data_IF_366003641485
#
_entry.id   IF_366003641485
#
_cell.length_a   1.000
_cell.length_b   1.000
_cell.length_c   1.000
_cell.angle_alpha   90.00
_cell.angle_beta   90.00
_cell.angle_gamma   90.00
#
_symmetry.space_group_name_H-M   'P 1'
#
loop_
_entity.id
_entity.type
_entity.pdbx_description
1 polymer ?
#
# COMPACT_ATOMS: atom_id res chain seq x y z
N UNK A 1 -1.60 13.33 -6.23
CA UNK A 1 -0.32 12.18 -6.89
C UNK A 1 0.76 12.55 -6.91
N UNK A 2 1.83 13.90 -6.96
CA UNK A 2 2.62 13.97 -7.06
C UNK A 2 3.10 13.37 -5.08
N UNK A 3 2.51 13.96 -4.28
CA UNK A 3 2.91 14.18 -3.00
C UNK A 3 2.52 12.28 -2.64
N UNK A 4 2.07 12.21 -3.01
CA UNK A 4 1.82 10.37 -2.47
C UNK A 4 2.65 9.48 -3.49
N UNK A 5 3.15 9.93 -4.34
CA UNK A 5 4.58 9.01 -4.44
C UNK A 5 5.99 9.48 -4.12
N UNK A 6 6.03 10.84 -3.72
CA UNK A 6 7.48 11.32 -3.18
C UNK A 6 7.55 10.61 -2.19
N UNK A 7 6.21 10.64 -1.38
CA UNK A 7 6.36 10.01 0.47
C UNK A 7 6.82 8.61 0.46
N UNK A 8 6.23 7.52 -0.66
CA UNK A 8 6.28 6.40 -0.83
C UNK A 8 7.61 6.07 -1.41
N UNK A 9 8.37 6.61 -2.30
CA UNK A 9 9.30 6.59 -2.92
C UNK A 9 10.58 6.48 -1.60
N UNK A 10 10.28 7.78 -0.75
CA UNK A 10 11.20 8.04 0.03
C UNK A 10 11.14 7.12 1.30
N UNK A 11 9.90 6.19 2.05
CA UNK A 11 9.89 5.25 2.84
C UNK A 11 10.38 4.16 2.05
N UNK A 12 10.55 3.67 0.85
CA UNK A 12 10.89 2.71 0.18
C UNK A 12 12.33 2.22 0.86
N UNK A 13 12.92 3.19 -0.09
CA UNK A 13 14.52 3.47 0.42
C UNK A 13 14.81 2.92 1.93
N UNK A 14 14.45 3.88 2.59
CA UNK A 14 15.04 3.93 4.37
C UNK A 14 14.16 2.44 4.92
N UNK A 15 13.41 1.53 4.57
CA UNK A 15 12.83 0.70 5.59
C UNK A 15 13.64 -0.25 4.68
N UNK A 16 14.07 -0.77 3.69
CA UNK A 16 15.30 -1.63 2.70
C UNK A 16 16.36 -1.42 3.74
N UNK A 17 16.81 0.11 3.38
CA UNK A 17 18.41 -0.06 4.62
C UNK A 17 18.53 -0.09 5.67
N UNK A 18 17.37 0.16 6.74
CA UNK A 18 16.94 -0.31 7.99
C UNK A 18 16.81 -1.50 7.99
N UNK A 19 16.33 -2.25 7.19
CA UNK A 19 16.43 -3.81 7.32
C UNK A 19 17.68 -4.48 7.48
N UNK A 20 18.82 -4.14 6.18
CA UNK A 20 19.73 -4.22 5.81
C UNK A 20 20.74 -4.46 6.92
N UNK A 21 20.56 -2.67 7.48
CA UNK A 21 21.63 -2.63 8.68
C UNK A 21 21.97 -3.44 9.96
N UNK A 22 20.28 -4.17 9.91
CA UNK A 22 19.62 -4.97 11.36
C UNK A 22 20.76 -6.39 11.15
N UNK A 23 21.30 -6.72 9.94
CA UNK A 23 21.67 -7.90 9.68
C UNK A 23 23.16 -8.48 9.25
N UNK A 24 23.75 -9.58 9.70
CA UNK A 24 25.37 -9.49 9.22
C UNK A 24 24.98 -9.69 7.27
N UNK A 25 26.07 -9.46 6.97
CA UNK A 25 26.60 -9.16 5.12
C UNK A 25 25.83 -10.87 4.73
N UNK A 26 26.01 -11.75 5.03
CA UNK A 26 25.82 -13.08 4.67
C UNK A 26 24.23 -13.19 4.76
N UNK A 27 23.35 -12.39 5.58
CA UNK A 27 21.94 -12.44 5.17
C UNK A 27 21.52 -11.73 4.83
N UNK A 28 22.03 -10.49 4.25
CA UNK A 28 21.75 -9.40 3.44
C UNK A 28 20.52 -10.05 2.22
N UNK A 29 20.78 -10.79 1.43
CA UNK A 29 19.95 -11.61 0.70
C UNK A 29 18.59 -11.71 1.20
N UNK A 30 18.44 -12.55 2.42
CA UNK A 30 17.51 -13.58 3.09
C UNK A 30 16.66 -12.16 3.83
N UNK A 31 17.22 -11.37 4.24
CA UNK A 31 16.17 -10.08 5.10
C UNK A 31 16.03 -9.38 3.89
N UNK A 32 16.49 -9.01 2.78
CA UNK A 32 15.56 -8.23 1.52
C UNK A 32 14.97 -9.17 0.65
N UNK A 33 14.37 -10.41 0.77
CA UNK A 33 13.64 -11.19 0.34
C UNK A 33 12.67 -11.49 1.06
N UNK A 34 12.82 -11.48 2.75
CA UNK A 34 11.56 -11.18 3.80
C UNK A 34 10.74 -9.94 3.77
N UNK A 35 11.42 -8.74 3.40
CA UNK A 35 10.77 -7.37 3.35
C UNK A 35 9.84 -7.66 2.17
N UNK A 36 10.90 -7.69 0.85
CA UNK A 36 9.61 -7.69 0.00
C UNK A 36 8.65 -8.73 0.05
N UNK A 37 8.67 -10.03 0.41
CA UNK A 37 7.49 -11.20 0.76
C UNK A 37 6.24 -10.29 1.58
N UNK A 38 6.75 -9.69 2.88
CA UNK A 38 5.93 -8.93 3.52
C UNK A 38 4.83 -7.76 3.10
N UNK A 39 5.64 -7.06 2.73
CA UNK A 39 5.33 -5.80 1.33
C UNK A 39 4.18 -6.27 0.65
N UNK A 40 4.68 -7.63 -0.31
CA UNK A 40 3.47 -8.09 -1.56
C UNK A 40 2.83 -8.52 -0.90
N UNK A 41 2.78 -9.68 0.23
CA UNK A 41 1.52 -9.68 0.83
C UNK A 41 0.33 -9.02 1.42
N UNK A 42 1.55 -7.90 2.24
CA UNK A 42 0.43 -7.01 3.11
C UNK A 42 -0.29 -6.04 1.73
N UNK A 43 0.55 -5.72 0.75
CA UNK A 43 -0.06 -5.01 -0.55
C UNK A 43 -1.63 -5.97 -0.88
N UNK A 44 -1.40 -7.21 -1.13
CA UNK A 44 -2.40 -8.24 -1.41
C UNK A 44 -3.95 -7.95 -0.63
N UNK A 45 -3.29 -8.37 0.82
CA UNK A 45 -4.22 -8.24 1.55
C UNK A 45 -4.99 -6.86 1.92
N UNK A 46 -3.97 -5.69 2.08
CA UNK A 46 -4.95 -4.06 1.85
C UNK A 46 -6.01 -4.49 0.42
N UNK A 47 -5.38 -4.31 -0.28
CA UNK A 47 -6.51 -4.35 -1.10
C UNK A 47 -7.14 -5.16 -1.79
N UNK A 48 -7.13 -6.40 -1.32
CA UNK A 48 -8.33 -7.46 -1.46
C UNK A 48 -9.40 -6.85 0.05
N UNK A 49 -9.02 -6.64 1.29
CA UNK A 49 -9.81 -6.29 1.99
C UNK A 49 -11.12 -4.86 1.97
N UNK A 50 -10.32 -3.41 1.44
CA UNK A 50 -10.58 -2.87 0.97
C UNK A 50 -11.65 -2.62 -0.44
N UNK A 51 -11.23 -3.39 -0.91
CA UNK A 51 -12.23 -3.24 -2.18
C UNK A 51 -13.33 -4.30 -1.73
N UNK A 52 -13.17 -5.44 -0.59
CA UNK A 52 -14.65 -6.01 -0.09
C UNK A 52 -15.30 -5.16 0.53
N UNK A 53 -14.54 -4.12 1.50
CA UNK A 53 -15.02 -3.14 1.86
C UNK A 53 -16.28 -2.12 1.25
N UNK A 54 -15.07 -1.59 -0.11
CA UNK A 54 -15.85 -1.08 -1.17
C UNK A 54 -16.81 -1.17 -1.68
N UNK A 55 -16.76 -2.28 -2.23
CA UNK A 55 -17.84 -3.48 -3.17
C UNK A 55 -19.19 -3.79 -2.00
N UNK A 56 -19.64 -3.83 -0.92
CA UNK A 56 -20.31 -3.95 0.06
C UNK A 56 -20.85 -2.72 0.07
N UNK A 57 -20.28 -1.82 0.45
CA UNK A 57 -20.55 -0.09 0.76
C UNK A 57 -21.07 0.06 -0.39
N UNK A 58 -20.71 0.53 -1.65
CA UNK A 58 -21.37 0.63 -2.96
C UNK A 58 -22.84 -0.07 -3.03
N UNK A 59 -22.59 -1.28 -3.08
CA UNK A 59 -24.27 -1.90 -3.25
C UNK A 59 -25.05 -1.27 -1.95
N UNK A 60 -24.85 -1.50 -0.69
CA UNK A 60 -25.48 -0.75 0.34
C UNK A 60 -25.91 0.46 -0.10
N UNK A 61 -25.31 1.54 -0.26
CA UNK A 61 -25.92 2.68 -1.07
C UNK A 61 -26.32 2.39 -2.25
N UNK A 62 -26.31 1.60 -3.19
CA UNK A 62 -27.27 1.90 -4.45
C UNK A 62 -28.66 0.93 -4.29
N UNK A 63 -28.30 0.18 -3.29
CA UNK A 63 -29.78 -0.65 -2.98
C UNK A 63 -30.56 0.66 -2.26
N UNK A 64 -29.72 1.33 -1.37
CA UNK A 64 -31.01 2.27 -0.56
C UNK A 64 -31.27 3.77 -1.12
N UNK A 65 -30.29 3.90 -2.34
CA UNK A 65 -31.03 5.03 -3.02
C UNK A 65 -31.62 4.54 -4.32
N UNK A 66 -31.39 3.29 -4.28
CA UNK A 66 -33.03 2.49 -5.62
C UNK A 66 -34.41 2.20 -4.42
N UNK A 67 -33.84 2.34 -3.54
CA UNK A 67 -35.63 1.71 -2.92
C UNK A 67 -35.80 3.24 -2.60
N UNK A 68 -35.21 4.23 -2.61
CA UNK A 68 -35.96 5.61 -2.43
C UNK A 68 -36.58 6.37 -3.52
N UNK A 69 -35.74 5.27 -5.20
CA UNK A 69 -37.15 5.78 -5.98
C UNK A 69 -38.41 5.03 -6.51
N UNK A 70 -38.64 4.00 -5.54
CA UNK A 70 -40.32 3.14 -5.71
C UNK A 70 -39.36 1.70 -5.67
N UNK A 71 -40.39 1.28 -5.25
CA UNK A 71 -40.41 -0.55 -5.65
C UNK A 71 -40.14 -1.04 -6.97
N UNK A 72 -40.49 -0.58 -8.48
CA UNK A 72 -39.79 -1.34 -9.55
C UNK A 72 -38.62 -0.88 -9.76
N UNK A 73 -37.70 0.53 -9.55
CA UNK A 73 -36.54 0.85 -9.10
C UNK A 73 -35.70 -0.39 -7.93
N UNK A 74 -36.35 -0.61 -7.00
CA UNK A 74 -35.48 -1.23 -6.11
C UNK A 74 -35.37 -2.75 -6.89
N UNK A 75 -36.31 -3.55 -7.49
CA UNK A 75 -36.51 -4.74 -8.07
C UNK A 75 -35.11 -4.42 -9.58
N UNK A 76 -34.94 -3.44 -9.93
CA UNK A 76 -33.98 -3.48 -11.13
C UNK A 76 -32.28 -3.97 -10.42
N UNK A 77 -32.28 -2.97 -9.37
CA UNK A 77 -31.13 -2.90 -8.67
C UNK A 77 -30.39 -3.87 -8.11
N UNK A 78 -31.40 -4.98 -8.02
CA UNK A 78 -30.81 -6.69 -7.28
C UNK A 78 -30.22 -7.51 -8.21
N UNK A 79 -30.48 -7.25 -9.95
CA UNK A 79 -29.64 -7.82 -11.29
C UNK A 79 -28.39 -6.92 -11.72
N UNK A 80 -27.91 -6.12 -11.15
CA UNK A 80 -27.27 -5.13 -11.74
C UNK A 80 -26.00 -5.10 -11.00
N UNK A 81 -25.93 -5.09 -9.94
CA UNK A 81 -24.83 -4.98 -8.67
C UNK A 81 -24.45 -6.57 -8.55
N UNK A 82 -25.08 -7.62 -8.90
CA UNK A 82 -24.53 -8.92 -8.11
C UNK A 82 -23.18 -9.48 -8.88
N UNK A 83 -22.99 -8.77 -9.75
CA UNK A 83 -21.76 -9.44 -10.74
C UNK A 83 -20.47 -8.29 -10.35
N UNK A 84 -20.69 -7.62 -9.50
CA UNK A 84 -18.78 -6.63 -9.14
C UNK A 84 -18.44 -5.74 -10.45
N UNK A 85 -19.18 -5.38 -11.58
CA UNK A 85 -19.03 -5.13 -12.46
C UNK A 85 -19.24 -3.42 -12.28
N UNK A 86 -18.39 -2.62 -12.77
CA UNK A 86 -19.31 -0.99 -13.00
C UNK A 86 -20.92 -1.29 -13.77
N UNK A 87 -21.57 -0.74 -13.51
CA UNK A 87 -22.48 -0.93 -14.66
C UNK A 87 -22.12 0.38 -15.74
N UNK A 88 -23.07 0.40 -16.93
CA UNK A 88 -22.21 1.31 -17.67
C UNK A 88 -22.98 2.61 -17.74
N UNK A 89 -22.41 3.69 -16.68
CA UNK A 89 -23.41 4.37 -16.62
C UNK A 89 -23.94 5.39 -17.79
N UNK A 90 -23.19 4.97 -18.93
CA UNK A 90 -23.94 6.12 -20.31
C UNK A 90 -25.53 5.34 -20.73
N UNK A 91 -25.61 4.29 -20.37
CA UNK A 91 -26.92 3.57 -20.64
C UNK A 91 -28.49 3.39 -19.59
N UNK A 92 -27.78 3.74 -18.08
CA UNK A 92 -28.82 3.95 -17.34
C UNK A 92 -29.31 5.40 -17.57
N UNK A 93 -30.73 5.55 -16.90
CA UNK A 93 -31.91 6.70 -16.82
C UNK A 93 -31.03 7.53 -16.07
N UNK A 94 -31.47 8.96 -16.58
CA UNK A 94 -31.07 10.12 -15.23
C UNK A 94 -30.89 9.60 -13.58
N UNK A 95 -32.11 9.65 -13.25
CA UNK A 95 -32.12 9.20 -11.94
C UNK A 95 -31.35 7.81 -11.12
N UNK A 96 -31.07 6.75 -11.76
CA UNK A 96 -30.41 5.78 -11.43
C UNK A 96 -29.20 6.38 -11.81
N UNK A 97 -27.80 6.89 -12.91
CA UNK A 97 -26.86 7.43 -12.82
C UNK A 97 -26.49 8.11 -11.24
N UNK A 98 -27.30 9.31 -11.27
CA UNK A 98 -27.28 9.79 -10.02
C UNK A 98 -27.06 8.93 -8.72
N UNK A 99 -27.90 8.43 -8.71
CA UNK A 99 -27.83 7.30 -7.63
C UNK A 99 -26.69 6.70 -7.45
N UNK A 100 -26.31 5.96 -8.50
CA UNK A 100 -25.02 5.18 -8.83
C UNK A 100 -23.85 5.91 -8.30
N UNK A 101 -23.25 7.09 -8.93
CA UNK A 101 -22.55 8.22 -8.97
C UNK A 101 -22.39 8.52 -7.03
N UNK A 102 -23.58 8.62 -6.66
CA UNK A 102 -23.91 9.04 -5.62
C UNK A 102 -22.81 7.97 -4.73
N UNK A 103 -23.73 6.58 -4.55
CA UNK A 103 -22.84 5.51 -4.22
C UNK A 103 -21.57 5.41 -4.32
N UNK A 104 -21.19 5.76 -5.48
CA UNK A 104 -19.43 5.23 -5.15
C UNK A 104 -18.59 6.07 -5.04
N UNK A 105 -19.56 7.45 -4.68
CA UNK A 105 -18.80 9.06 -3.98
C UNK A 105 -18.42 8.65 -2.36
N UNK A 106 -19.73 8.18 -1.87
CA UNK A 106 -19.68 8.06 -0.64
C UNK A 106 -18.95 6.21 -0.15
N UNK A 107 -18.99 5.25 -1.10
CA UNK A 107 -18.49 4.27 -1.06
C UNK A 107 -16.83 4.83 -1.26
N UNK A 108 -16.37 5.04 -1.96
CA UNK A 108 -14.94 5.54 -2.00
C UNK A 108 -14.61 6.53 -0.24
N UNK A 109 -15.61 7.81 -0.34
CA UNK A 109 -15.19 8.57 1.65
C UNK A 109 -15.20 7.33 2.48
N UNK A 110 -15.83 6.28 2.05
CA UNK A 110 -16.06 4.85 3.46
C UNK A 110 -14.66 3.96 3.57
N UNK A 111 -14.28 3.81 2.14
CA UNK A 111 -12.71 2.94 2.11
C UNK A 111 -11.60 4.32 3.21
N UNK A 112 -11.81 5.75 2.91
CA UNK A 112 -10.89 5.98 3.24
C UNK A 112 -10.90 6.26 4.98
N UNK A 113 -11.96 6.33 5.59
CA UNK A 113 -12.74 6.25 6.62
C UNK A 113 -12.07 4.85 7.45
N UNK A 114 -11.98 3.99 7.04
CA UNK A 114 -11.63 2.42 7.40
C UNK A 114 -10.17 2.39 7.46
N UNK A 115 -9.44 3.03 6.33
CA UNK A 115 -8.09 3.09 5.86
C UNK A 115 -7.37 4.12 6.90
N UNK A 116 -8.02 5.16 7.60
CA UNK A 116 -7.29 5.80 8.64
C UNK A 116 -6.70 5.03 9.85
N UNK A 117 -7.96 4.83 10.53
CA UNK A 117 -7.15 4.18 11.44
C UNK A 117 -5.83 2.71 11.51
N UNK A 118 -6.25 2.35 10.09
CA UNK A 118 -4.84 1.16 10.15
C UNK A 118 -3.98 1.85 10.00
N UNK A 119 -4.00 3.39 9.25
CA UNK A 119 -2.35 3.67 9.09
C UNK A 119 -2.59 4.75 10.71
N UNK A 120 -3.17 4.87 11.28
CA UNK A 120 -2.61 5.52 12.38
C UNK A 120 -1.72 4.29 13.19
N UNK A 121 -2.30 3.65 13.26
CA UNK A 121 -1.93 2.09 14.07
C UNK A 121 -0.41 1.87 13.59
N UNK A 122 -0.83 1.91 12.19
CA UNK A 122 0.73 1.82 11.42
C UNK A 122 1.95 2.77 11.85
N UNK A 123 1.54 4.22 11.86
CA UNK A 123 2.05 4.87 12.40
C UNK A 123 2.91 5.33 14.19
N UNK A 124 1.63 4.95 14.69
CA UNK A 124 1.67 4.48 16.61
C UNK A 124 3.68 3.69 16.03
N UNK A 125 2.98 2.08 15.67
CA UNK A 125 4.15 1.32 15.58
C UNK A 125 5.54 1.98 14.96
N UNK A 126 5.36 1.88 14.03
CA UNK A 126 6.76 3.08 13.82
C UNK A 126 7.26 4.17 14.74
N UNK A 127 6.61 4.87 15.58
CA UNK A 127 7.39 5.82 16.46
C UNK A 127 7.89 4.75 17.63
N UNK A 128 6.91 3.28 17.43
CA UNK A 128 7.54 2.44 18.72
C UNK A 128 8.72 1.98 18.58
N UNK A 129 9.20 1.88 17.32
CA UNK A 129 10.21 0.57 16.69
C UNK A 129 11.48 2.13 17.14
N UNK A 130 12.66 1.42 18.05
CA UNK A 130 13.77 2.00 18.51
C UNK A 130 14.80 2.15 17.45
N UNK A 131 15.08 3.21 17.17
CA UNK A 131 16.30 3.63 16.69
C UNK A 131 17.56 3.19 17.16
N UNK A 132 17.89 2.19 15.97
CA UNK A 132 19.32 1.68 15.96
C UNK A 132 20.38 2.75 15.18
N UNK A 133 21.51 2.92 15.51
CA UNK A 133 22.55 3.71 15.06
C UNK A 133 23.13 3.37 13.66
N UNK A 134 22.73 3.68 12.69
CA UNK A 134 23.71 2.86 11.55
C UNK A 134 25.37 2.31 11.87
N UNK A 135 25.62 1.29 11.62
CA UNK A 135 26.90 0.61 11.95
C UNK A 135 27.65 1.28 11.02
N UNK A 136 28.49 1.75 11.38
CA UNK A 136 29.93 2.46 10.46
C UNK A 136 30.83 1.53 9.92
N UNK A 137 30.68 1.43 8.86
CA UNK A 137 31.47 -0.04 8.15
C UNK A 137 32.69 0.53 8.50
N UNK A 138 33.60 -0.35 9.43
CA UNK A 138 34.89 -0.25 9.32
C UNK A 138 35.71 0.14 8.02
N UNK A 139 36.35 0.89 8.06
CA UNK A 139 37.07 1.66 7.14
C UNK A 139 37.81 0.59 6.33
N UNK A 140 37.83 -0.20 4.68
CA UNK A 140 38.54 -1.17 4.89
C UNK A 140 39.93 -0.86 4.94
N UNK A 141 40.74 -1.51 5.44
CA UNK A 141 42.44 -1.72 5.60
C UNK A 141 42.80 -1.09 4.39
N UNK A 142 43.06 0.26 4.09
CA UNK A 142 44.20 0.75 2.55
C UNK A 142 45.26 -0.58 3.16
N UNK A 143 45.20 -1.17 1.35
CA UNK A 143 46.08 -1.90 1.39
C UNK A 143 47.87 -0.90 1.55
N UNK A 144 48.33 -1.68 2.80
CA UNK A 144 49.51 -1.02 3.24
C UNK A 144 50.50 -1.50 1.64
N UNK A 145 50.84 -0.64 1.57
CA UNK A 145 51.67 -0.48 0.18
C UNK A 145 53.47 -1.08 0.90
N UNK A 146 53.81 -2.43 1.10
CA UNK A 146 54.53 -3.11 1.32
C UNK A 146 55.58 -2.94 0.35
N UNK A 147 56.69 -2.26 0.47
CA UNK A 147 58.14 -2.67 0.39
C UNK A 147 58.20 -2.43 -1.06
N UNK A 148 58.25 -1.49 -1.72
CA UNK A 148 59.71 -1.18 -2.71
C UNK A 148 61.01 -1.63 -1.86
N UNK A 149 61.87 -2.81 -1.67
CA UNK A 149 62.79 -2.55 -1.13
C UNK A 149 63.52 -2.92 -2.58
N UNK A 150 64.80 -2.18 -2.77
CA UNK A 150 65.62 -1.60 -3.71
C UNK A 150 66.53 -2.85 -3.76
N UNK A 151 66.83 -3.57 -4.77
CA UNK A 151 68.26 -4.22 -4.86
C UNK A 151 68.85 -3.46 -5.74
N UNK A 152 69.65 -2.72 -5.65
CA UNK A 152 70.98 -2.41 -6.56
C UNK A 152 71.86 -2.82 -5.56
N UNK A 153 73.07 -3.36 -6.47
CA UNK A 153 74.26 -3.96 -6.28
C UNK A 153 74.34 -5.35 -5.98
N UNK A 154 74.91 -5.85 -7.21
CA UNK A 154 76.38 -6.19 -7.85
C UNK A 154 76.09 -6.85 -8.88
#
# INVERSE_FOLDING_TARGET
>A
MALTGLGLGMMMQNLVLAAQNQVAPEDLGAASSVVTFFRSLGGAMGVSALGAVMANRVTHYVQDGLAALGPKAAAMGHGGTAGGGIPDLAKLPAPFREVVESAYGHGVGDVFLYAAPTALLALVLVVFIKEVALKSKPAAHAPTAAGTTSAAAE
#
